data_IF_261704170301
#
_entry.id   IF_261704170301
#
_cell.length_a   1.000
_cell.length_b   1.000
_cell.length_c   1.000
_cell.angle_alpha   90.00
_cell.angle_beta   90.00
_cell.angle_gamma   90.00
#
_symmetry.space_group_name_H-M   'P 1'
#
loop_
_entity.id
_entity.type
_entity.pdbx_description
1 polymer ?
#
# COMPACT_ATOMS: atom_id res chain seq x y z
N UNK A 1 -2.38 22.10 11.89
CA UNK A 1 -2.47 21.79 10.11
C UNK A 1 -1.30 21.05 9.91
N UNK A 2 -0.72 22.00 9.07
CA UNK A 2 0.98 21.49 8.91
C UNK A 2 1.60 20.36 8.95
N UNK A 3 2.28 20.41 10.39
CA UNK A 3 2.94 19.52 11.42
C UNK A 3 2.31 18.07 11.56
N UNK A 4 0.66 18.21 11.65
CA UNK A 4 0.43 16.94 11.44
C UNK A 4 0.04 16.19 10.45
N UNK A 5 -0.50 16.92 8.82
CA UNK A 5 0.02 16.49 7.91
C UNK A 5 1.02 16.12 7.32
N UNK A 6 2.12 16.38 7.96
CA UNK A 6 3.23 15.74 7.64
C UNK A 6 3.57 14.45 8.67
N UNK A 7 2.96 13.90 9.85
CA UNK A 7 3.21 13.64 10.37
C UNK A 7 2.38 12.29 9.89
N UNK A 8 1.07 12.62 9.63
CA UNK A 8 0.76 11.66 8.63
C UNK A 8 1.00 11.08 7.93
N UNK A 9 1.52 11.78 7.13
CA UNK A 9 1.70 11.87 5.74
C UNK A 9 3.28 10.80 5.68
N UNK A 10 4.50 11.12 7.12
CA UNK A 10 5.17 9.94 7.47
C UNK A 10 4.36 8.74 8.19
N UNK A 11 3.82 8.49 8.58
CA UNK A 11 2.45 7.34 9.39
C UNK A 11 2.15 6.93 8.03
N UNK A 12 1.50 6.91 7.26
CA UNK A 12 1.66 5.91 5.98
C UNK A 12 2.44 5.65 4.96
N UNK A 13 3.78 6.58 4.96
CA UNK A 13 5.06 6.05 4.54
C UNK A 13 5.44 4.98 4.84
N UNK A 14 5.57 5.08 6.67
CA UNK A 14 5.98 3.84 7.63
C UNK A 14 4.98 2.52 7.39
N UNK A 15 3.35 2.90 7.55
CA UNK A 15 2.56 1.82 6.71
C UNK A 15 3.17 1.60 5.37
N UNK A 16 2.94 1.92 4.42
CA UNK A 16 3.85 1.69 3.23
C UNK A 16 5.22 0.44 3.29
N UNK A 17 5.84 1.02 4.04
CA UNK A 17 7.50 0.22 4.17
C UNK A 17 6.94 -0.87 4.86
N UNK A 18 6.45 -0.87 6.03
CA UNK A 18 5.91 -2.09 6.67
C UNK A 18 5.00 -3.23 6.09
N UNK A 19 4.27 -3.24 4.61
CA UNK A 19 3.49 -3.78 4.12
C UNK A 19 4.61 -4.33 3.04
N UNK A 20 5.36 -3.41 2.19
CA UNK A 20 6.37 -4.24 1.31
C UNK A 20 7.22 -5.04 2.02
N UNK A 21 8.10 -4.68 3.39
CA UNK A 21 8.91 -5.45 4.18
C UNK A 21 8.17 -6.73 4.49
N UNK A 22 7.14 -6.94 4.91
CA UNK A 22 6.34 -8.25 5.41
C UNK A 22 6.07 -8.82 4.10
N UNK A 23 5.68 -8.27 2.89
CA UNK A 23 5.81 -8.84 1.64
C UNK A 23 7.12 -9.33 0.99
N UNK A 24 8.50 -9.24 1.02
CA UNK A 24 9.44 -9.59 0.74
C UNK A 24 10.27 -10.36 1.65
N UNK A 25 9.36 -10.79 3.03
CA UNK A 25 10.15 -11.49 4.08
C UNK A 25 10.38 -12.92 3.66
N UNK A 26 9.46 -13.55 3.02
CA UNK A 26 9.60 -14.89 2.41
C UNK A 26 10.78 -14.68 0.98
N UNK A 27 11.48 -13.49 0.43
CA UNK A 27 12.23 -13.20 -0.79
C UNK A 27 11.74 -12.51 -1.80
N UNK A 28 12.68 -11.48 -2.40
CA UNK A 28 12.45 -10.56 -3.44
C UNK A 28 11.58 -11.17 -4.79
N UNK A 29 11.04 -12.38 -4.37
CA UNK A 29 9.92 -12.99 -5.78
C UNK A 29 8.43 -12.78 -4.82
N UNK A 30 8.27 -12.83 -3.66
CA UNK A 30 7.04 -12.08 -3.29
C UNK A 30 6.08 -11.08 -3.67
N UNK A 31 7.21 -10.47 -4.18
CA UNK A 31 7.16 -8.77 -4.71
C UNK A 31 7.22 -8.89 -6.43
N UNK A 32 7.22 -9.79 -6.98
CA UNK A 32 7.55 -9.62 -8.35
C UNK A 32 5.81 -9.40 -9.37
N UNK A 33 5.33 -9.56 -8.72
CA UNK A 33 3.47 -9.04 -8.99
C UNK A 33 3.59 -7.35 -9.78
N UNK A 34 4.32 -6.55 -8.57
CA UNK A 34 4.31 -5.32 -9.31
C UNK A 34 5.26 -4.61 -10.06
N UNK A 35 6.11 -5.86 -10.64
CA UNK A 35 7.23 -5.70 -11.62
C UNK A 35 5.94 -5.36 -13.22
N UNK A 36 6.86 -5.26 -14.07
CA UNK A 36 6.27 -5.09 -15.48
C UNK A 36 5.80 -6.46 -16.35
N UNK A 37 5.05 -6.90 -17.17
CA UNK A 37 4.91 -8.28 -17.43
C UNK A 37 6.20 -9.15 -18.24
N UNK A 38 6.96 -8.04 -18.68
CA UNK A 38 8.11 -8.86 -19.23
C UNK A 38 8.72 -9.56 -18.08
N UNK A 39 9.55 -8.53 -17.14
CA UNK A 39 9.94 -9.38 -15.90
C UNK A 39 9.75 -9.96 -14.97
N UNK A 40 7.91 -10.35 -15.14
CA UNK A 40 7.34 -11.78 -14.31
C UNK A 40 7.48 -12.91 -15.25
N UNK A 41 7.29 -12.99 -17.06
CA UNK A 41 7.52 -13.59 -17.94
C UNK A 41 8.93 -13.93 -17.87
N UNK A 42 10.13 -13.62 -17.45
CA UNK A 42 11.35 -14.40 -17.09
C UNK A 42 11.48 -14.90 -15.96
N UNK A 43 10.52 -14.29 -14.43
CA UNK A 43 11.11 -15.02 -13.25
C UNK A 43 10.26 -16.55 -13.68
N UNK A 44 9.29 -16.48 -14.31
CA UNK A 44 8.35 -17.60 -14.75
C UNK A 44 9.24 -18.86 -15.24
N UNK A 45 9.51 -18.18 -16.45
CA UNK A 45 10.95 -18.89 -17.57
C UNK A 45 12.10 -19.59 -16.62
N UNK A 46 13.04 -18.78 -15.49
CA UNK A 46 13.76 -19.28 -14.81
C UNK A 46 13.34 -20.16 -13.59
N UNK A 47 12.01 -20.26 -14.00
CA UNK A 47 11.65 -21.32 -12.83
C UNK A 47 11.68 -20.60 -11.19
N UNK A 48 11.53 -18.89 -11.21
CA UNK A 48 12.07 -18.58 -10.02
C UNK A 48 10.34 -18.25 -9.13
N UNK A 49 9.08 -18.36 -9.88
CA UNK A 49 8.08 -18.16 -9.83
C UNK A 49 6.78 -19.46 -10.57
N UNK A 50 6.04 -19.12 -10.18
CA UNK A 50 4.79 -19.51 -11.24
C UNK A 50 3.80 -18.64 -11.34
N UNK A 51 2.58 -18.56 -12.48
CA UNK A 51 1.96 -17.44 -12.72
C UNK A 51 1.01 -17.42 -11.82
N UNK A 52 0.40 -18.37 -10.85
CA UNK A 52 -0.61 -18.80 -10.18
C UNK A 52 -0.17 -17.99 -8.71
N UNK A 53 1.26 -18.30 -8.68
CA UNK A 53 1.75 -17.76 -7.31
C UNK A 53 1.91 -15.91 -7.18
N UNK A 54 2.27 -15.37 -8.39
CA UNK A 54 2.20 -13.90 -8.81
C UNK A 54 0.95 -13.93 -8.64
N UNK A 55 -0.27 -14.18 -9.18
CA UNK A 55 -1.51 -13.66 -9.17
C UNK A 55 -2.11 -14.17 -7.92
N UNK A 56 -1.79 -14.73 -6.49
CA UNK A 56 -2.36 -15.10 -5.25
C UNK A 56 -1.40 -14.16 -4.67
N UNK A 57 -0.32 -13.69 -4.61
CA UNK A 57 0.15 -12.29 -4.30
C UNK A 57 0.03 -11.31 -4.29
N UNK A 58 -0.44 -11.17 -5.47
CA UNK A 58 -1.13 -9.52 -6.00
C UNK A 58 -2.61 -9.47 -5.55
N UNK A 59 -3.52 -10.66 -5.47
CA UNK A 59 -4.34 -10.86 -4.44
C UNK A 59 -4.26 -10.20 -3.61
N UNK A 60 -3.53 -10.91 -2.64
CA UNK A 60 -3.31 -11.23 -1.40
C UNK A 60 -3.04 -8.98 -1.07
N UNK A 61 -1.71 -8.94 -1.23
CA UNK A 61 -1.13 -7.27 -1.43
C UNK A 61 -2.49 -6.31 -1.61
N UNK A 62 -3.55 -6.45 -2.66
CA UNK A 62 -4.53 -6.11 -2.81
C UNK A 62 -5.51 -6.06 -1.88
N UNK A 63 -5.78 -6.76 -1.33
CA UNK A 63 -6.48 -7.17 -0.56
C UNK A 63 -6.35 -6.64 0.86
N UNK A 64 -4.81 -6.21 1.30
CA UNK A 64 -4.44 -6.17 2.63
C UNK A 64 -4.44 -4.49 2.39
N UNK A 65 -3.42 -3.96 1.07
CA UNK A 65 -3.10 -2.69 1.14
C UNK A 65 -4.03 -1.71 0.69
N UNK A 66 -5.12 -2.28 -0.07
CA UNK A 66 -6.07 -1.35 -0.21
C UNK A 66 -7.03 -0.60 0.83
N UNK A 67 -7.21 -1.77 1.66
CA UNK A 67 -8.19 -1.58 3.03
C UNK A 67 -7.36 -0.92 3.87
N UNK A 68 -6.05 -1.31 4.25
CA UNK A 68 -5.06 -0.90 4.89
C UNK A 68 -5.07 0.68 4.53
N UNK A 69 -4.70 1.34 3.55
CA UNK A 69 -4.77 2.81 2.84
C UNK A 69 -6.30 3.37 3.03
N UNK A 70 -7.08 2.81 2.78
CA UNK A 70 -8.31 3.63 3.07
C UNK A 70 -8.61 3.81 4.31
N UNK A 71 -8.28 2.63 5.73
CA UNK A 71 -8.76 2.53 7.25
C UNK A 71 -7.96 3.53 7.62
N UNK A 72 -6.59 3.70 7.22
CA UNK A 72 -5.29 4.73 7.34
C UNK A 72 -6.43 6.23 7.19
N UNK A 73 -6.31 6.24 5.76
CA UNK A 73 -7.39 7.51 5.27
C UNK A 73 -8.23 8.17 6.19
N UNK A 74 -9.07 7.48 6.63
CA UNK A 74 -10.30 7.83 7.04
C UNK A 74 -10.28 7.81 9.07
N UNK A 75 -8.78 7.20 9.27
CA UNK A 75 -8.64 7.58 10.85
C UNK A 75 -7.97 8.92 10.71
N UNK A 76 -7.03 9.15 9.82
CA UNK A 76 -6.77 10.30 9.74
C UNK A 76 -7.61 11.71 9.78
N UNK A 77 -8.45 11.59 8.76
CA UNK A 77 -9.48 13.06 8.20
C UNK A 77 -10.64 12.69 9.79
N UNK A 78 -11.25 11.49 9.78
CA UNK A 78 -12.10 11.67 10.49
C UNK A 78 -12.19 11.58 12.37
N UNK A 79 -11.53 10.82 12.52
CA UNK A 79 -10.75 10.05 13.80
C UNK A 79 -9.92 11.27 14.42
N UNK A 80 -8.41 11.67 13.77
CA UNK A 80 -7.71 12.40 14.36
C UNK A 80 -8.01 13.78 14.37
N UNK A 81 -7.97 13.78 12.99
CA UNK A 81 -8.11 15.62 12.69
C UNK A 81 -10.17 16.26 12.66
N UNK A 82 -10.90 14.88 13.05
CA UNK A 82 -11.94 15.26 12.95
C UNK A 82 -13.18 16.10 11.92
N UNK A 83 -12.40 15.95 11.03
CA UNK A 83 -13.15 16.63 9.79
C UNK A 83 -14.92 16.56 9.25
N UNK A 84 -15.60 17.68 9.79
CA UNK A 84 -16.69 17.45 9.70
C UNK A 84 -17.97 17.45 8.50
N UNK A 85 -16.81 18.83 7.83
CA UNK A 85 -17.28 19.04 6.82
C UNK A 85 -16.85 18.62 5.40
N UNK A 86 -17.54 18.07 4.27
CA UNK A 86 -16.86 17.85 3.17
C UNK A 86 -15.67 17.91 2.66
N UNK A 87 -15.77 19.53 2.76
CA UNK A 87 -14.50 20.30 2.31
C UNK A 87 -13.68 20.04 2.87
N UNK A 88 -13.38 20.16 4.16
CA UNK A 88 -12.43 19.95 5.14
C UNK A 88 -11.67 18.33 5.11
N UNK A 89 -12.56 17.44 5.07
CA UNK A 89 -12.47 16.22 4.53
C UNK A 89 -11.48 15.79 3.01
N UNK A 90 -12.10 16.31 2.51
CA UNK A 90 -11.99 16.25 0.82
C UNK A 90 -10.49 16.88 0.71
N UNK A 91 -10.03 18.07 1.01
CA UNK A 91 -8.81 18.86 1.21
C UNK A 91 -7.87 18.20 2.16
N UNK A 92 -8.01 17.39 3.18
CA UNK A 92 -7.22 16.60 3.77
C UNK A 92 -6.63 15.17 2.67
N UNK A 93 -7.61 14.53 2.47
CA UNK A 93 -7.69 13.77 1.49
C UNK A 93 -7.18 14.01 0.05
N UNK A 94 -6.94 15.14 0.05
CA UNK A 94 -5.47 15.59 -1.14
C UNK A 94 -4.07 15.77 -0.76
N UNK A 95 -4.01 16.36 0.54
CA UNK A 95 -2.50 16.70 1.01
C UNK A 95 -1.68 15.20 1.95
N UNK A 96 -2.84 14.18 2.30
CA UNK A 96 -2.03 13.11 2.54
C UNK A 96 -1.87 11.82 1.49
#
# INVERSE_FOLDING_TARGET
MLLQTILEGLGLGALLILICAVGIRKGAVGMVHLYSPAVRQRCVKLGLTSPERIRRNSLLFKAVCVPGYISYVLVCVYGINGARSFAAGFWQLLVI
#
